data_IF_114217634080
#
_entry.id   IF_114217634080
#
_cell.length_a   1.000
_cell.length_b   1.000
_cell.length_c   1.000
_cell.angle_alpha   90.00
_cell.angle_beta   90.00
_cell.angle_gamma   90.00
#
_symmetry.space_group_name_H-M   'P 1'
#
loop_
_entity.id
_entity.type
_entity.pdbx_description
1 polymer ?
#
# COMPACT_ATOMS: atom_id res chain seq x y z
N UNK A 1 8.24 -9.81 0.58
CA UNK A 1 7.91 -11.18 -0.44
C UNK A 1 6.28 -10.45 -0.66
N UNK A 2 6.53 -10.19 -2.15
CA UNK A 2 5.33 -9.63 -2.45
C UNK A 2 4.90 -11.06 -3.23
N UNK A 3 5.21 -12.52 -3.51
CA UNK A 3 5.22 -13.34 -4.85
C UNK A 3 3.92 -13.98 -3.75
N UNK A 4 4.75 -14.35 -2.44
CA UNK A 4 3.60 -14.90 -1.53
C UNK A 4 2.88 -14.24 -0.26
N UNK A 5 1.95 -13.02 -0.89
CA UNK A 5 1.36 -11.47 -0.76
C UNK A 5 -0.13 -12.87 -1.31
N UNK A 6 -0.85 -12.82 0.72
CA UNK A 6 -2.24 -13.73 0.17
C UNK A 6 -2.90 -12.83 0.44
N UNK A 7 -4.45 -13.03 -0.51
CA UNK A 7 -5.55 -12.48 -0.26
C UNK A 7 -5.59 -12.64 1.07
N UNK A 8 -6.34 -11.38 1.03
CA UNK A 8 -7.10 -10.93 2.91
C UNK A 8 -5.24 -10.55 3.79
N UNK A 9 -4.46 -10.81 2.86
CA UNK A 9 -3.16 -10.57 3.90
C UNK A 9 -2.87 -8.99 3.73
N UNK A 10 -2.17 -7.97 4.83
CA UNK A 10 -1.85 -6.72 4.65
C UNK A 10 -0.36 -7.45 5.50
N UNK A 11 0.94 -6.49 4.38
CA UNK A 11 2.24 -6.91 4.96
C UNK A 11 3.13 -5.07 5.34
N UNK A 12 3.19 -4.94 6.39
CA UNK A 12 4.38 -3.73 6.05
C UNK A 12 5.72 -4.16 5.34
N UNK A 13 6.28 -3.62 4.25
CA UNK A 13 7.16 -3.42 3.52
C UNK A 13 8.02 -1.95 3.24
N UNK A 14 9.34 -1.96 2.81
CA UNK A 14 9.98 -0.73 2.56
C UNK A 14 10.34 -1.02 0.90
N UNK A 15 10.80 0.44 0.06
CA UNK A 15 11.27 0.37 -0.67
C UNK A 15 12.93 0.88 -0.24
N UNK A 16 13.75 0.14 -0.60
CA UNK A 16 15.72 0.71 -0.59
C UNK A 16 16.33 1.12 -1.97
N UNK A 17 17.15 1.59 -1.58
CA UNK A 17 18.40 1.74 -2.67
C UNK A 17 19.03 0.34 -2.96
N UNK A 18 19.38 0.48 -3.91
CA UNK A 18 20.71 -0.47 -4.21
C UNK A 18 21.42 -1.00 -3.20
N UNK A 19 21.70 0.09 -2.28
CA UNK A 19 22.97 -0.27 -0.88
C UNK A 19 22.03 0.02 0.12
N UNK A 20 20.58 -0.96 -0.05
CA UNK A 20 20.00 -0.70 1.55
C UNK A 20 19.42 0.34 1.95
N UNK A 21 19.55 1.74 1.55
CA UNK A 21 18.99 2.78 2.65
C UNK A 21 17.59 2.81 2.18
N UNK A 22 16.66 3.07 3.38
CA UNK A 22 15.35 3.06 3.20
C UNK A 22 15.01 4.25 2.72
N UNK A 23 13.91 4.30 1.53
CA UNK A 23 13.37 5.11 0.76
C UNK A 23 11.39 5.62 1.44
N UNK A 24 11.31 4.73 1.46
CA UNK A 24 9.94 4.76 1.98
C UNK A 24 9.04 3.34 2.79
N UNK A 25 8.38 3.27 3.27
CA UNK A 25 7.46 2.11 4.32
C UNK A 25 6.01 2.74 3.60
N UNK A 26 5.34 1.32 3.36
CA UNK A 26 4.27 1.12 3.23
C UNK A 26 3.34 -0.50 3.74
N UNK A 27 1.70 0.18 4.03
CA UNK A 27 1.06 -1.21 4.04
C UNK A 27 0.75 -1.64 2.72
N UNK A 28 1.13 -2.60 2.57
CA UNK A 28 0.75 -3.75 0.98
C UNK A 28 -0.27 -4.55 1.28
N UNK A 29 -1.30 -4.54 0.51
CA UNK A 29 -1.97 -5.79 0.45
C UNK A 29 -2.38 -6.08 -0.97
N UNK A 30 -3.02 -6.80 -1.53
CA UNK A 30 -3.58 -7.14 -2.62
C UNK A 30 -4.86 -7.72 -2.76
N UNK A 31 -5.82 -7.34 -4.43
CA UNK A 31 -6.61 -8.12 -4.81
C UNK A 31 -6.70 -8.73 -5.60
N UNK A 32 -7.50 -9.43 -6.76
CA UNK A 32 -7.24 -10.68 -7.96
C UNK A 32 -6.40 -9.74 -8.66
N UNK A 33 -6.93 -7.93 -8.72
CA UNK A 33 -6.24 -7.01 -10.55
C UNK A 33 -5.24 -6.01 -9.78
N UNK A 34 -5.01 -5.89 -8.66
CA UNK A 34 -3.62 -4.96 -8.24
C UNK A 34 -3.23 -5.41 -7.15
N UNK A 35 -2.32 -4.85 -7.15
CA UNK A 35 -1.09 -4.69 -5.70
C UNK A 35 -0.98 -2.91 -5.12
N UNK A 36 -1.77 -2.97 -3.69
CA UNK A 36 -1.82 -1.80 -3.16
C UNK A 36 -0.49 -1.25 -2.11
N UNK A 37 -0.47 -0.19 -2.12
CA UNK A 37 0.45 0.91 -1.47
C UNK A 37 -0.11 1.71 -0.49
N UNK A 38 0.00 1.75 0.61
CA UNK A 38 -0.39 2.53 1.33
C UNK A 38 0.49 3.42 2.42
N UNK A 39 0.79 4.29 1.60
CA UNK A 39 2.03 5.30 2.09
C UNK A 39 1.43 6.82 2.32
N UNK A 40 1.88 7.75 2.99
CA UNK A 40 2.22 9.21 3.45
C UNK A 40 1.88 9.94 1.79
N UNK A 41 0.84 10.53 1.92
CA UNK A 41 0.48 11.31 0.30
C UNK A 41 1.52 12.04 -0.09
N UNK A 42 2.35 12.64 1.30
CA UNK A 42 3.78 13.91 0.85
C UNK A 42 4.27 12.52 -0.27
N UNK A 43 4.61 11.57 0.01
CA UNK A 43 5.93 10.32 -0.65
C UNK A 43 4.97 9.77 -1.94
N UNK A 44 3.98 10.00 -1.88
CA UNK A 44 3.15 9.20 -2.89
C UNK A 44 3.72 9.81 -4.60
N UNK A 45 3.69 10.77 -4.55
CA UNK A 45 4.19 11.29 -6.10
C UNK A 45 5.57 10.87 -6.67
N UNK A 46 7.01 11.26 -5.39
CA UNK A 46 8.15 11.13 -5.93
C UNK A 46 8.18 9.16 -6.08
N UNK A 47 7.47 8.46 -4.86
CA UNK A 47 7.65 6.64 -4.91
C UNK A 47 6.79 6.95 -6.04
N UNK A 48 5.72 6.65 -6.83
CA UNK A 48 5.20 6.59 -8.43
C UNK A 48 6.02 6.66 -9.17
N UNK A 49 6.64 8.05 -8.98
CA UNK A 49 7.62 8.64 -10.51
C UNK A 49 9.29 7.26 -10.39
N UNK A 50 9.58 7.03 -8.84
CA UNK A 50 10.43 6.26 -8.89
C UNK A 50 10.11 4.99 -9.06
N UNK A 51 8.84 4.76 -8.81
CA UNK A 51 8.60 2.90 -9.36
C UNK A 51 8.04 2.96 -10.75
N UNK A 52 7.94 4.18 -11.55
CA UNK A 52 7.81 3.89 -13.17
C UNK A 52 9.01 3.46 -13.72
N UNK A 53 10.33 4.08 -13.38
CA UNK A 53 11.46 3.62 -14.14
C UNK A 53 11.40 2.14 -14.28
N UNK A 54 11.06 1.10 -12.95
CA UNK A 54 11.18 -0.65 -13.12
C UNK A 54 10.34 -1.00 -13.80
N UNK A 55 9.19 -0.78 -14.47
CA UNK A 55 8.29 -1.29 -15.60
C UNK A 55 8.58 -1.84 -16.34
N UNK A 56 8.93 -1.07 -17.03
CA UNK A 56 9.74 -1.62 -18.65
C UNK A 56 9.25 -2.46 -19.23
N UNK A 57 9.42 -3.95 -19.56
CA UNK A 57 7.87 -4.82 -20.34
C UNK A 57 7.30 -5.33 -19.61
N UNK A 58 7.09 -5.05 -18.13
CA UNK A 58 6.02 -5.87 -17.70
C UNK A 58 5.01 -4.81 -17.87
N UNK A 59 3.54 -6.13 -17.60
CA UNK A 59 2.22 -5.80 -18.04
C UNK A 59 1.96 -5.28 -16.78
N UNK A 60 2.44 -4.15 -16.38
CA UNK A 60 1.91 -3.22 -15.06
C UNK A 60 1.69 -1.78 -15.09
N UNK A 61 0.27 -1.08 -14.69
CA UNK A 61 0.61 0.26 -14.61
C UNK A 61 0.31 1.05 -13.00
N UNK A 62 0.88 1.65 -13.27
CA UNK A 62 0.93 2.75 -11.66
C UNK A 62 -0.02 3.76 -11.62
N UNK A 63 -0.81 4.30 -10.56
CA UNK A 63 -1.85 4.72 -10.46
C UNK A 63 -1.97 5.32 -8.90
N UNK A 64 -2.15 6.47 -8.62
CA UNK A 64 -2.45 6.85 -7.82
C UNK A 64 -4.29 6.60 -7.60
N UNK A 65 -4.45 5.39 -6.08
CA UNK A 65 -5.72 5.34 -6.25
C UNK A 65 -6.54 6.06 -5.06
N UNK A 66 -6.15 7.27 -4.53
CA UNK A 66 -6.64 8.09 -3.50
C UNK A 66 -7.83 8.54 -3.52
N UNK A 67 -8.14 8.29 -5.28
CA UNK A 67 -9.64 9.17 -5.94
C UNK A 67 -10.73 8.23 -6.20
N UNK A 68 -10.19 6.68 -5.69
CA UNK A 68 -10.63 6.07 -6.14
C UNK A 68 -12.29 5.95 -4.86
N UNK A 69 -13.21 5.18 -5.40
CA UNK A 69 -14.28 5.09 -4.65
C UNK A 69 -14.00 4.09 -3.13
N UNK A 70 -13.42 2.91 -3.55
CA UNK A 70 -13.57 2.08 -2.83
C UNK A 70 -12.07 2.44 -0.95
N UNK A 71 -11.53 3.78 -1.83
CA UNK A 71 -10.72 4.15 -0.83
C UNK A 71 -10.93 5.87 -0.34
N UNK A 72 -12.48 6.05 -0.61
CA UNK A 72 -12.71 7.63 -0.44
C UNK A 72 -12.60 7.92 0.68
N UNK A 73 -12.81 7.00 2.02
CA UNK A 73 -12.08 6.96 3.14
C UNK A 73 -11.43 6.13 3.80
N UNK A 74 -10.10 6.10 4.50
CA UNK A 74 -9.23 5.15 5.17
C UNK A 74 -9.02 5.44 6.33
N UNK A 75 -9.40 4.51 7.10
CA UNK A 75 -9.45 5.22 9.31
C UNK A 75 -7.92 4.12 9.45
N UNK A 76 -7.84 4.37 10.50
CA UNK A 76 -6.64 4.15 11.39
C UNK A 76 -7.32 3.81 12.90
N UNK A 77 -7.76 2.56 13.66
CA UNK A 77 -8.02 2.53 14.62
C UNK A 77 -7.11 1.75 15.14
N UNK A 78 -7.24 2.11 16.38
CA UNK A 78 -5.79 2.35 17.73
C UNK A 78 -6.20 1.92 19.06
N UNK A 79 -6.02 1.43 19.92
CA UNK A 79 -5.99 0.99 21.18
C UNK A 79 -6.74 -0.68 21.91
N UNK A 80 -6.26 -0.90 22.92
CA UNK A 80 -7.31 -2.12 23.60
C UNK A 80 -8.55 -2.57 23.34
N UNK A 81 -9.50 -1.37 22.71
CA UNK A 81 -11.03 -1.32 22.55
C UNK A 81 -11.57 -1.35 20.92
N UNK A 82 -10.14 -0.57 20.21
CA UNK A 82 -10.45 -1.02 18.97
C UNK A 82 -11.47 -1.49 18.56
N UNK A 83 -10.54 -2.73 18.12
CA UNK A 83 -11.83 -4.20 17.31
C UNK A 83 -13.49 -3.82 18.05
N UNK A 84 -13.36 -4.03 19.23
CA UNK A 84 -14.88 -3.86 19.93
C UNK A 84 -15.59 -3.00 19.38
N UNK A 85 -14.80 -1.79 19.44
CA UNK A 85 -15.71 -0.65 18.79
C UNK A 85 -16.37 -0.68 17.56
N UNK A 86 -14.64 -1.27 16.86
CA UNK A 86 -15.28 -1.13 15.26
C UNK A 86 -16.69 -2.49 14.94
N UNK A 87 -16.58 -3.57 15.30
CA UNK A 87 -17.56 -4.07 15.79
C UNK A 87 -19.02 -4.32 16.43
N UNK A 88 -18.84 -3.15 16.86
CA UNK A 88 -20.36 -2.70 17.39
C UNK A 88 -20.98 -1.49 16.20
N UNK A 89 -20.03 -1.10 15.37
CA UNK A 89 -20.87 -0.05 14.62
C UNK A 89 -21.54 -0.79 13.03
N UNK A 90 -20.77 -2.40 13.14
CA UNK A 90 -21.54 -2.90 12.01
C UNK A 90 -22.57 -3.92 12.68
#
# INVERSE_FOLDING_TARGET
DVEHLGTGEARLAGYCTPKGRLQATFLMWRDEQAIYLQLPRAIQPPLQKRLTMFVLRAKAKLRDATSEEAYAAVLGLGGAKAEAALRAQL
#
